data_IF_295041403059
#
_entry.id   IF_295041403059
#
_cell.length_a   1.000
_cell.length_b   1.000
_cell.length_c   1.000
_cell.angle_alpha   90.00
_cell.angle_beta   90.00
_cell.angle_gamma   90.00
#
_symmetry.space_group_name_H-M   'P 1'
#
loop_
_entity.id
_entity.type
_entity.pdbx_description
1 polymer ?
#
# COMPACT_ATOMS: atom_id res chain seq x y z
N UNK A 1 -11.02 -17.43 -2.64
CA UNK A 1 -10.04 -17.28 -1.26
C UNK A 1 -10.09 -15.74 -0.98
N UNK A 2 -9.89 -15.79 0.58
CA UNK A 2 -10.25 -14.48 1.44
C UNK A 2 -11.25 -13.91 1.00
N UNK A 3 -12.76 -14.68 0.42
CA UNK A 3 -13.76 -13.85 0.73
C UNK A 3 -14.31 -13.78 1.73
N UNK A 4 -14.28 -14.78 2.73
CA UNK A 4 -15.35 -14.61 3.97
C UNK A 4 -14.65 -14.14 4.75
N UNK A 5 -13.41 -13.77 4.67
CA UNK A 5 -12.78 -12.44 5.99
C UNK A 5 -12.91 -10.82 5.09
N UNK A 6 -12.87 -11.14 3.98
CA UNK A 6 -13.90 -9.61 3.22
C UNK A 6 -14.83 -9.21 3.36
N UNK A 7 -15.97 -10.23 3.49
CA UNK A 7 -16.90 -10.21 4.05
C UNK A 7 -17.66 -9.49 5.75
N UNK A 8 -16.52 -10.42 6.12
CA UNK A 8 -16.37 -10.04 7.90
C UNK A 8 -15.87 -8.42 7.98
N UNK A 9 -15.08 -8.04 6.87
CA UNK A 9 -14.35 -6.95 7.35
C UNK A 9 -15.50 -5.76 6.86
N UNK A 10 -16.23 -6.15 5.75
CA UNK A 10 -17.28 -5.12 5.25
C UNK A 10 -18.86 -5.09 6.32
N UNK A 11 -18.70 -6.23 7.14
CA UNK A 11 -20.13 -6.33 7.67
C UNK A 11 -19.90 -5.76 9.37
N UNK A 12 -18.55 -5.71 9.24
CA UNK A 12 -18.51 -4.90 10.77
C UNK A 12 -17.95 -3.64 10.44
N UNK A 13 -17.47 -3.27 9.44
CA UNK A 13 -16.95 -1.64 9.05
C UNK A 13 -18.20 -0.84 8.53
N UNK A 14 -18.44 -1.51 8.01
CA UNK A 14 -19.71 -0.86 7.02
C UNK A 14 -20.96 -1.36 7.23
N UNK A 15 -21.57 -2.20 7.96
CA UNK A 15 -22.70 -2.62 8.26
C UNK A 15 -22.98 -2.59 10.09
N UNK A 16 -22.21 -2.47 10.28
CA UNK A 16 -22.03 -2.31 11.74
C UNK A 16 -22.13 -0.87 12.27
N UNK A 17 -24.03 -1.35 13.07
CA UNK A 17 -24.70 -0.67 13.95
C UNK A 17 -24.19 1.06 14.51
N UNK A 18 -24.40 2.48 14.51
CA UNK A 18 -23.93 3.65 15.26
C UNK A 18 -23.01 3.19 16.38
N UNK A 19 -21.70 3.01 16.71
CA UNK A 19 -20.91 3.20 17.25
C UNK A 19 -20.38 4.57 17.91
N UNK A 20 -21.42 5.64 18.21
CA UNK A 20 -20.98 6.65 18.82
C UNK A 20 -20.37 8.10 18.04
N UNK A 21 -21.03 8.75 17.37
CA UNK A 21 -20.66 9.64 16.23
C UNK A 21 -19.14 10.36 16.45
N UNK A 22 -18.47 10.23 17.49
CA UNK A 22 -17.07 10.97 17.66
C UNK A 22 -16.05 10.71 17.82
N UNK A 23 -16.09 9.46 17.35
CA UNK A 23 -14.51 8.42 17.06
C UNK A 23 -14.02 7.82 15.42
N UNK A 24 -15.12 7.69 14.84
CA UNK A 24 -14.37 6.77 13.78
C UNK A 24 -14.92 7.62 12.55
N UNK A 25 -14.01 8.59 12.00
CA UNK A 25 -14.17 9.07 10.94
C UNK A 25 -13.23 7.80 9.71
N UNK A 26 -14.37 7.50 8.44
CA UNK A 26 -14.21 6.98 7.21
C UNK A 26 -13.04 7.41 6.53
N UNK A 27 -11.80 8.08 6.82
CA UNK A 27 -11.13 9.23 6.26
C UNK A 27 -9.62 8.58 6.28
N UNK A 28 -9.53 6.94 5.75
CA UNK A 28 -7.94 6.34 5.65
C UNK A 28 -8.58 5.61 4.64
N UNK A 29 -6.83 5.29 4.13
CA UNK A 29 -6.94 4.53 2.44
C UNK A 29 -5.79 3.42 3.04
N UNK A 30 -5.66 2.39 2.03
CA UNK A 30 -4.29 2.13 1.79
C UNK A 30 -3.66 2.44 0.40
N UNK A 31 -2.13 2.01 0.30
CA UNK A 31 -1.66 2.57 -0.99
C UNK A 31 -0.43 1.67 -1.60
N UNK A 32 0.10 1.45 -2.17
CA UNK A 32 1.31 0.67 -2.88
C UNK A 32 2.29 1.39 -3.40
N UNK A 33 3.61 1.55 -3.57
CA UNK A 33 4.40 2.27 -4.18
C UNK A 33 4.89 0.65 -4.64
N UNK A 34 4.90 1.43 -6.29
CA UNK A 34 5.31 0.38 -7.65
C UNK A 34 6.28 0.91 -8.03
N UNK A 35 7.67 -0.02 -8.29
CA UNK A 35 8.95 0.23 -9.38
C UNK A 35 7.81 0.04 -10.86
N UNK A 36 8.13 0.97 -11.56
CA UNK A 36 7.24 0.82 -13.01
C UNK A 36 8.50 -0.01 -13.79
N UNK A 37 9.66 0.04 -13.57
CA UNK A 37 10.73 -0.24 -14.03
C UNK A 37 10.46 -1.94 -14.12
N UNK A 38 9.92 -2.73 -13.34
CA UNK A 38 9.84 -3.90 -13.39
C UNK A 38 8.17 -4.22 -14.07
N UNK A 39 7.41 -3.39 -14.93
CA UNK A 39 6.57 -4.03 -15.11
C UNK A 39 7.03 -3.62 -16.97
N UNK A 40 6.96 -4.35 -17.71
CA UNK A 40 7.51 -4.34 -19.33
C UNK A 40 6.35 -3.30 -19.92
N UNK A 41 4.79 -3.78 -19.97
CA UNK A 41 3.75 -2.88 -20.51
C UNK A 41 2.49 -2.96 -19.26
N UNK A 42 2.20 -1.35 -19.04
CA UNK A 42 1.62 -1.14 -18.21
C UNK A 42 -0.19 -1.70 -18.66
N UNK A 43 -0.06 -1.48 -19.97
CA UNK A 43 -1.31 -2.30 -20.29
C UNK A 43 -1.99 -3.79 -20.15
N UNK A 44 -0.68 -4.26 -20.56
CA UNK A 44 -0.60 -5.89 -20.89
C UNK A 44 0.44 -6.55 -19.57
N UNK A 45 0.08 -5.49 -17.98
CA UNK A 45 0.86 -6.25 -17.27
C UNK A 45 0.32 -7.52 -16.45
N UNK A 46 0.70 -8.33 -16.09
CA UNK A 46 -0.03 -9.71 -15.43
C UNK A 46 0.12 -9.26 -14.08
N UNK A 47 -0.62 -10.42 -13.77
CA UNK A 47 -0.56 -10.38 -11.98
C UNK A 47 1.02 -10.74 -11.68
N UNK A 48 1.99 -11.52 -11.62
CA UNK A 48 2.85 -11.88 -11.27
C UNK A 48 3.62 -10.54 -11.30
N UNK A 49 3.61 -10.00 -12.72
CA UNK A 49 4.44 -8.64 -12.71
C UNK A 49 4.44 -7.65 -12.01
N UNK A 50 2.87 -7.08 -11.89
CA UNK A 50 2.33 -6.32 -10.63
C UNK A 50 2.86 -6.44 -8.99
N UNK A 51 2.98 -7.58 -8.78
CA UNK A 51 3.06 -8.43 -7.39
C UNK A 51 4.93 -8.10 -7.26
N UNK A 52 5.60 -8.23 -8.23
CA UNK A 52 7.05 -8.10 -8.08
C UNK A 52 7.21 -6.91 -8.36
N UNK A 53 6.51 -5.83 -8.93
CA UNK A 53 6.90 -4.40 -8.58
C UNK A 53 6.65 -3.70 -7.43
N UNK A 54 5.94 -4.05 -6.88
CA UNK A 54 5.47 -3.31 -5.24
C UNK A 54 6.72 -3.64 -4.27
N UNK A 55 6.87 -2.47 -3.98
CA UNK A 55 8.26 -2.37 -3.00
C UNK A 55 7.68 -1.62 -1.56
N UNK A 56 6.60 -1.27 -1.40
CA UNK A 56 5.87 -0.61 -0.36
C UNK A 56 4.56 -1.22 -0.34
N UNK A 57 4.23 -1.56 0.90
CA UNK A 57 2.83 -1.33 1.05
C UNK A 57 2.38 -0.12 2.36
N UNK A 58 1.50 0.58 2.39
CA UNK A 58 1.31 1.57 3.25
C UNK A 58 -0.66 1.73 3.90
N UNK A 59 -0.17 2.42 4.88
CA UNK A 59 -1.86 2.71 4.82
C UNK A 59 -1.73 4.15 5.55
N UNK A 60 -2.69 5.28 4.98
CA UNK A 60 -2.60 6.80 5.50
C UNK A 60 -4.41 7.74 5.54
N UNK A 61 -3.79 8.91 5.77
CA UNK A 61 -4.94 10.09 5.35
C UNK A 61 -4.33 11.21 4.26
N UNK A 62 -5.23 11.63 3.75
CA UNK A 62 -4.90 13.24 3.02
C UNK A 62 -3.37 12.72 2.36
N UNK A 63 -2.37 13.69 2.27
CA UNK A 63 -1.67 13.35 1.64
C UNK A 63 -0.06 12.56 2.24
N UNK A 64 -0.64 11.59 3.02
CA UNK A 64 0.43 10.56 2.98
C UNK A 64 1.56 9.96 2.31
N UNK A 65 0.68 9.41 1.11
CA UNK A 65 1.63 8.89 0.03
C UNK A 65 2.77 9.90 -0.43
N UNK A 66 2.38 11.04 -0.65
CA UNK A 66 3.12 12.30 -1.57
C UNK A 66 4.17 12.39 -0.56
N UNK A 67 3.75 12.64 1.01
CA UNK A 67 5.00 13.21 2.14
C UNK A 67 5.75 11.87 1.91
N UNK A 68 5.71 10.70 1.69
CA UNK A 68 7.16 10.00 1.36
C UNK A 68 8.20 10.18 0.36
N UNK A 69 7.28 10.63 -0.70
CA UNK A 69 8.25 11.01 -2.19
C UNK A 69 8.87 12.51 -1.70
N UNK A 70 8.10 13.29 -1.02
CA UNK A 70 8.84 14.50 -0.16
C UNK A 70 9.77 14.51 0.47
N UNK A 71 9.52 13.42 1.18
CA UNK A 71 10.46 13.18 2.52
C UNK A 71 11.83 12.91 1.60
N UNK A 72 11.69 11.93 0.66
CA UNK A 72 12.90 11.31 -0.65
C UNK A 72 13.67 12.69 -0.53
N UNK A 73 13.13 13.40 -1.16
CA UNK A 73 14.07 14.82 -1.91
C UNK A 73 14.65 15.85 -0.72
N UNK A 74 13.93 15.80 0.68
CA UNK A 74 14.66 16.62 1.70
C UNK A 74 15.68 15.88 2.19
N UNK A 75 16.09 14.25 2.11
CA UNK A 75 17.12 13.48 2.41
C UNK A 75 17.66 13.44 1.80
N UNK A 76 17.82 13.74 0.40
CA UNK A 76 18.89 13.79 -0.53
C UNK A 76 19.79 15.04 -0.52
N UNK A 77 19.23 16.23 -0.53
CA UNK A 77 19.53 17.70 -0.16
C UNK A 77 20.39 17.57 1.64
N UNK A 78 20.48 16.70 2.52
CA UNK A 78 21.00 16.49 3.85
C UNK A 78 22.16 15.48 3.86
N UNK A 79 22.39 14.43 3.11
CA UNK A 79 23.64 13.60 3.00
C UNK A 79 23.67 12.94 3.81
N UNK A 80 22.83 12.46 4.09
CA UNK A 80 22.14 11.34 5.53
C UNK A 80 22.83 10.39 5.05
N UNK A 81 23.70 9.58 6.23
CA UNK A 81 24.96 8.56 6.06
C UNK A 81 24.10 7.33 5.76
N UNK A 82 22.70 7.05 7.00
CA UNK A 82 21.69 5.93 6.60
C UNK A 82 20.64 6.22 5.90
N UNK A 83 20.16 5.80 5.07
CA UNK A 83 18.87 5.66 4.04
C UNK A 83 17.81 5.06 4.73
N UNK A 84 16.73 4.85 5.17
CA UNK A 84 15.54 3.81 5.11
C UNK A 84 15.21 3.20 3.63
N UNK A 85 15.27 1.73 3.43
CA UNK A 85 15.22 1.10 2.53
C UNK A 85 14.07 1.55 1.32
N UNK A 86 13.31 2.43 1.33
CA UNK A 86 12.28 2.49 0.96
C UNK A 86 12.50 3.87 0.12
N UNK A 87 13.13 4.95 0.89
CA UNK A 87 13.53 5.94 0.62
C UNK A 87 14.58 5.85 -0.56
N UNK A 88 15.71 4.91 -0.32
CA UNK A 88 17.00 4.46 -1.25
C UNK A 88 16.36 4.01 -2.32
N UNK A 89 15.11 2.94 -2.37
CA UNK A 89 14.52 2.24 -3.96
C UNK A 89 13.82 3.94 -4.45
N UNK A 90 13.50 4.84 -3.46
CA UNK A 90 12.22 6.24 -4.48
C UNK A 90 13.56 6.92 -5.04
N UNK A 91 14.61 7.04 -4.29
CA UNK A 91 15.74 7.49 -4.65
C UNK A 91 16.73 6.94 -5.95
N UNK A 92 16.69 5.39 -5.79
CA UNK A 92 17.05 4.88 -7.15
C UNK A 92 16.72 5.32 -8.33
N UNK A 93 15.16 4.94 -8.55
CA UNK A 93 14.36 5.05 -9.58
C UNK A 93 14.28 6.73 -10.10
N UNK A 94 14.04 7.38 -9.52
CA UNK A 94 14.48 8.72 -9.81
C UNK A 94 15.89 9.04 -10.59
N UNK A 95 16.90 8.77 -10.23
CA UNK A 95 18.32 8.78 -10.83
C UNK A 95 18.11 8.15 -12.16
N UNK A 96 17.33 7.21 -12.26
CA UNK A 96 17.55 6.28 -13.47
C UNK A 96 16.34 6.32 -14.30
N UNK A 97 16.03 8.01 -14.10
CA UNK A 97 14.40 8.09 -14.67
C UNK A 97 13.04 7.54 -15.14
N UNK A 98 12.77 7.16 -13.93
CA UNK A 98 11.69 5.71 -13.57
C UNK A 98 10.32 6.08 -13.11
N UNK A 99 10.81 6.86 -12.12
CA UNK A 99 9.63 7.45 -11.73
C UNK A 99 9.18 6.35 -10.31
N UNK A 100 8.05 7.14 -9.27
CA UNK A 100 7.30 6.19 -8.72
C UNK A 100 6.36 6.46 -8.98
N UNK A 101 5.41 4.86 -9.22
CA UNK A 101 4.07 4.79 -9.02
C UNK A 101 3.40 4.92 -7.49
N UNK A 102 2.32 5.60 -7.25
CA UNK A 102 1.47 5.63 -5.90
C UNK A 102 0.38 5.48 -6.36
N UNK A 103 0.08 3.71 -6.18
CA UNK A 103 -1.71 3.26 -6.36
C UNK A 103 -2.20 3.46 -5.24
N UNK A 104 -3.45 4.11 -5.05
CA UNK A 104 -4.55 4.35 -3.84
C UNK A 104 -5.63 3.33 -4.00
N UNK A 105 -5.53 2.66 -2.63
CA UNK A 105 -6.40 1.77 -2.63
C UNK A 105 -7.39 1.35 -1.67
N UNK A 106 -8.72 1.28 -1.80
CA UNK A 106 -9.43 0.76 -0.26
C UNK A 106 -9.80 2.29 0.18
N UNK A 107 -10.37 3.43 -0.01
CA UNK A 107 -10.56 4.35 0.02
C UNK A 107 -12.09 4.45 1.04
N UNK A 108 -11.80 5.60 1.94
CA UNK A 108 -12.87 6.00 2.83
C UNK A 108 -13.35 4.66 3.53
N UNK A 109 -11.84 4.26 4.08
CA UNK A 109 -12.22 3.30 5.09
C UNK A 109 -12.04 3.72 6.89
N UNK A 110 -12.09 2.91 7.62
CA UNK A 110 -11.92 3.35 9.31
C UNK A 110 -10.16 3.09 9.12
N UNK A 111 -9.48 3.58 10.47
CA UNK A 111 -8.15 3.37 10.84
C UNK A 111 -7.82 2.08 11.02
N UNK A 112 -8.85 1.49 11.85
CA UNK A 112 -8.43 -0.51 12.34
C UNK A 112 -8.81 -1.17 10.94
N UNK A 113 -9.76 -1.10 10.09
CA UNK A 113 -9.61 -1.62 9.01
C UNK A 113 -8.61 -1.16 7.69
N UNK A 114 -8.14 -0.19 8.06
CA UNK A 114 -6.85 0.19 6.89
C UNK A 114 -5.39 -0.44 7.73
N UNK A 115 -5.33 -0.94 8.95
CA UNK A 115 -4.44 -1.34 9.49
C UNK A 115 -4.15 -2.83 9.41
N UNK A 116 -5.83 -3.74 9.32
CA UNK A 116 -5.96 -4.98 9.43
C UNK A 116 -5.68 -5.43 7.55
N UNK A 117 -5.53 -4.67 6.81
CA UNK A 117 -5.71 -4.46 5.02
C UNK A 117 -4.20 -4.60 5.20
N UNK A 118 -3.46 -3.60 5.77
CA UNK A 118 -2.07 -3.65 5.19
C UNK A 118 -1.19 -4.44 5.93
N UNK A 119 -1.84 -5.39 7.02
CA UNK A 119 -1.01 -6.30 8.27
C UNK A 119 -1.37 -7.44 7.37
N UNK A 120 -2.73 -8.11 6.19
CA UNK A 120 -2.80 -8.75 5.59
C UNK A 120 -2.14 -8.49 4.11
N UNK A 121 -1.63 -7.69 3.55
CA UNK A 121 -1.15 -7.85 2.35
C UNK A 121 0.65 -7.27 2.46
N UNK A 122 0.60 -6.66 3.86
CA UNK A 122 2.29 -7.57 3.84
C UNK A 122 2.63 -8.96 4.79
N UNK A 123 1.59 -9.25 5.33
CA UNK A 123 2.05 -11.26 5.16
C UNK A 123 1.85 -11.65 4.49
N UNK A 124 0.93 -11.44 3.48
CA UNK A 124 1.05 -12.48 2.10
C UNK A 124 2.09 -12.09 1.02
N UNK A 125 2.79 -11.27 1.11
CA UNK A 125 4.10 -11.14 0.76
C UNK A 125 5.30 -11.69 0.99
N UNK A 126 5.81 -12.23 0.49
CA UNK A 126 7.35 -12.77 0.91
C UNK A 126 8.44 -11.22 0.84
N UNK A 127 9.38 -11.31 2.32
CA UNK A 127 9.78 -10.12 2.52
C UNK A 127 10.98 -9.12 1.70
N UNK A 128 11.24 -10.21 0.81
CA UNK A 128 12.45 -10.02 -0.91
C UNK A 128 12.02 -8.64 -1.18
N UNK A 129 11.05 -8.07 -1.45
CA UNK A 129 10.99 -7.50 -2.32
C UNK A 129 10.04 -5.93 -1.21
N UNK A 130 9.96 -6.26 0.09
CA UNK A 130 8.84 -5.27 0.82
C UNK A 130 10.24 -4.55 1.32
N UNK A 131 9.93 -3.30 1.18
CA UNK A 131 10.87 -2.45 1.97
C UNK A 131 10.26 -1.89 3.63
N UNK A 132 9.13 -2.50 3.89
CA UNK A 132 8.30 -1.73 5.00
C UNK A 132 8.98 -3.27 6.18
N UNK A 133 10.08 -2.14 6.96
CA UNK A 133 10.33 -2.33 8.45
C UNK A 133 9.69 -3.02 9.16
N UNK A 134 8.27 -2.74 9.45
CA UNK A 134 7.40 -3.29 10.70
C UNK A 134 6.62 -4.42 10.03
N UNK A 135 6.02 -5.34 10.39
CA UNK A 135 5.08 -5.99 10.10
C UNK A 135 3.56 -5.21 10.55
N UNK A 136 2.99 -5.69 9.71
CA UNK A 136 1.59 -4.70 9.84
C UNK A 136 0.79 -5.28 11.48
N UNK A 137 0.06 -4.61 11.89
CA UNK A 137 -0.80 -5.24 13.53
C UNK A 137 -2.01 -5.69 13.45
N UNK A 138 -2.59 -6.39 13.18
CA UNK A 138 -4.64 -7.21 13.60
C UNK A 138 -5.18 -6.92 14.31
N UNK A 139 -6.35 -6.34 14.37
CA UNK A 139 -7.10 -5.65 15.39
C UNK A 139 -8.69 -6.67 15.63
N UNK A 140 -8.91 -6.78 16.23
CA UNK A 140 -10.27 -7.07 16.74
C UNK A 140 -10.36 -8.84 16.50
N UNK A 141 -11.46 -8.96 15.52
CA UNK A 141 -11.84 -10.36 15.47
C UNK A 141 -10.81 -10.51 14.15
N UNK A 142 -10.00 -10.13 13.54
CA UNK A 142 -9.22 -10.40 12.67
C UNK A 142 -7.32 -10.89 13.45
N UNK A 143 -7.60 -10.91 14.91
CA UNK A 143 -6.60 -11.36 15.70
C UNK A 143 -6.73 -12.84 15.42
N UNK A 144 -8.01 -13.23 15.61
CA UNK A 144 -8.34 -14.48 15.72
C UNK A 144 -8.35 -15.50 14.51
N UNK A 145 -8.42 -14.77 13.47
CA UNK A 145 -7.57 -15.24 12.23
C UNK A 145 -6.62 -16.22 11.87
N UNK A 146 -6.34 -17.27 11.32
CA UNK A 146 -5.78 -18.32 11.46
C UNK A 146 -4.44 -17.69 10.31
N UNK A 147 -3.03 -18.25 10.14
CA UNK A 147 -2.21 -17.58 9.37
C UNK A 147 -2.52 -17.23 7.67
N UNK A 148 -3.06 -18.71 7.39
CA UNK A 148 -3.76 -19.31 6.17
C UNK A 148 -5.32 -18.13 5.64
N UNK A 149 -5.96 -18.14 6.66
CA UNK A 149 -6.67 -16.52 6.24
C UNK A 149 -6.26 -15.12 6.22
N UNK A 150 -5.42 -15.16 7.20
CA UNK A 150 -4.56 -13.80 7.16
C UNK A 150 -3.51 -13.68 5.74
N UNK A 151 -3.20 -14.53 5.47
CA UNK A 151 -2.25 -14.54 4.03
C UNK A 151 -3.34 -14.54 3.04
N UNK A 152 -4.37 -15.22 2.60
CA UNK A 152 -5.26 -15.45 1.78
C UNK A 152 -6.23 -14.20 1.74
N UNK A 153 -6.70 -13.36 2.58
CA UNK A 153 -6.98 -12.23 2.34
C UNK A 153 -6.41 -11.09 1.85
N UNK A 154 -4.62 -10.98 2.36
CA UNK A 154 -3.83 -10.49 1.69
C UNK A 154 -3.70 -10.55 0.12
N UNK A 155 -3.62 -11.69 -0.63
CA UNK A 155 -3.03 -12.53 -1.89
C UNK A 155 -4.88 -11.79 -2.47
N UNK A 156 -6.03 -11.82 -1.75
CA UNK A 156 -7.06 -11.10 -2.13
C UNK A 156 -7.16 -9.54 -2.03
N UNK A 157 -6.82 -9.03 -1.40
CA UNK A 157 -6.53 -7.54 -1.63
C UNK A 157 -5.44 -7.15 -2.94
N UNK A 158 -4.51 -8.11 -3.07
CA UNK A 158 -3.01 -7.63 -4.13
C UNK A 158 -4.09 -8.26 -5.30
N UNK A 159 -5.22 -9.07 -5.81
CA UNK A 159 -5.76 -9.09 -6.82
C UNK A 159 -6.73 -8.17 -7.13
N UNK A 160 -7.15 -7.63 -6.05
CA UNK A 160 -8.27 -6.60 -6.57
C UNK A 160 -7.51 -5.29 -6.32
N UNK A 161 -6.16 -5.48 -5.86
CA UNK A 161 -5.23 -3.67 -6.81
C UNK A 161 -5.22 -3.81 -7.90
N UNK A 162 -4.68 -4.89 -8.08
CA UNK A 162 -3.96 -5.19 -9.39
C UNK A 162 -5.06 -5.35 -10.36
N UNK A 163 -6.75 -5.37 -10.68
CA UNK A 163 -7.84 -4.81 -11.14
C UNK A 163 -7.91 -3.22 -10.92
N UNK A 164 -7.28 -2.40 -10.27
CA UNK A 164 -7.80 -1.21 -9.94
C UNK A 164 -6.31 -0.71 -10.73
N UNK A 165 -4.92 -1.24 -10.47
CA UNK A 165 -3.93 -0.61 -11.72
C UNK A 165 -4.27 -0.56 -12.91
N UNK A 166 -4.68 -1.84 -13.14
CA UNK A 166 -4.62 -1.65 -14.95
C UNK A 166 -5.61 -0.79 -15.25
N UNK A 167 -6.73 -0.35 -15.04
CA UNK A 167 -7.79 0.83 -14.85
C UNK A 167 -7.71 1.97 -14.57
N UNK A 168 -6.67 2.73 -13.97
CA UNK A 168 -6.46 3.38 -13.23
C UNK A 168 -5.45 4.20 -14.09
N UNK A 169 -5.05 3.99 -14.89
CA UNK A 169 -3.54 4.32 -16.10
C UNK A 169 -2.48 5.56 -15.00
N UNK A 170 -2.24 4.97 -14.12
CA UNK A 170 -1.19 5.60 -12.59
C UNK A 170 -0.44 5.81 -13.67
N UNK A 171 0.48 7.24 -13.07
CA UNK A 171 1.49 7.71 -13.78
C UNK A 171 2.54 7.75 -13.00
N UNK A 172 3.75 7.55 -13.41
CA UNK A 172 5.34 7.36 -12.74
C UNK A 172 5.01 8.76 -11.85
N UNK A 173 5.37 8.99 -10.62
CA UNK A 173 5.38 10.31 -10.08
C UNK A 173 7.11 10.64 -10.21
N UNK A 174 7.97 12.30 -10.79
CA UNK A 174 9.22 12.23 -10.92
C UNK A 174 9.64 13.32 -9.80
N UNK A 175 10.51 13.30 -9.54
CA UNK A 175 11.21 13.98 -8.05
C UNK A 175 10.91 15.52 -8.68
N UNK A 176 10.59 16.02 -9.78
CA UNK A 176 10.59 17.13 -10.21
C UNK A 176 9.33 17.50 -10.30
N UNK A 177 8.48 17.08 -10.12
CA UNK A 177 6.91 17.25 -9.68
C UNK A 177 6.08 17.30 -8.37
N UNK A 178 7.46 17.10 -7.45
CA UNK A 178 7.20 16.99 -6.04
C UNK A 178 6.58 18.31 -5.37
N UNK A 179 6.89 19.59 -6.43
CA UNK A 179 6.53 20.85 -5.70
C UNK A 179 8.08 21.29 -4.95
N UNK A 180 8.40 22.54 -4.67
CA UNK A 180 9.16 22.98 -3.94
C UNK A 180 8.61 23.21 -2.52
#
# INVERSE_FOLDING_TARGET
>A
MGLAEENEIRNEFCMGLPITREKNEAAYFCYLLIDPSKIPSMQNCIFREFISAIFYVGKGKRSRPLQHLCDATKFRQKHVEQLPEKLRRILHLWDHGFGVISLHIFFNIHATEAFIREAAMILAMSRDNLTNVKKGEFYCFSEMWNSKQKEEFGARLFMNAYYIFKNERCRPLMENELGH
#
